data_IF_543135085978
#
_entry.id   IF_543135085978
#
_cell.length_a   1.000
_cell.length_b   1.000
_cell.length_c   1.000
_cell.angle_alpha   90.00
_cell.angle_beta   90.00
_cell.angle_gamma   90.00
#
_symmetry.space_group_name_H-M   'P 1'
#
loop_
_entity.id
_entity.type
_entity.pdbx_description
1 polymer ?
#
# COMPACT_ATOMS: atom_id res chain seq x y z
N UNK A 1 -32.40 -0.19 5.32
CA UNK A 1 -31.57 -1.36 6.51
C UNK A 1 -30.72 -0.37 7.60
N UNK A 2 -30.00 -0.69 8.40
CA UNK A 2 -29.15 -0.28 9.29
C UNK A 2 -27.97 0.57 9.04
N UNK A 3 -27.29 -0.05 7.52
CA UNK A 3 -26.33 0.62 6.51
C UNK A 3 -26.77 2.08 6.31
N UNK A 4 -27.83 1.94 5.66
CA UNK A 4 -28.91 3.52 4.86
C UNK A 4 -29.15 4.64 6.45
N UNK A 5 -28.82 4.23 7.38
CA UNK A 5 -29.28 4.98 8.29
C UNK A 5 -27.75 5.56 8.90
N UNK A 6 -26.85 4.79 8.44
CA UNK A 6 -25.84 5.45 8.96
C UNK A 6 -25.09 6.00 7.73
N UNK A 7 -25.70 5.54 6.82
CA UNK A 7 -25.03 6.79 5.30
C UNK A 7 -25.53 7.90 5.43
N UNK A 8 -27.27 8.02 5.88
CA UNK A 8 -27.88 9.62 6.34
C UNK A 8 -27.15 10.08 7.05
N UNK A 9 -26.77 9.54 8.71
CA UNK A 9 -25.92 10.15 9.55
C UNK A 9 -24.52 10.89 8.90
N UNK A 10 -23.81 10.40 8.26
CA UNK A 10 -22.30 10.26 7.36
C UNK A 10 -22.89 11.85 6.57
N UNK A 11 -23.79 11.95 6.20
CA UNK A 11 -24.21 12.67 4.89
C UNK A 11 -24.97 14.58 5.81
N UNK A 12 -25.16 14.27 7.07
CA UNK A 12 -25.61 14.79 7.74
C UNK A 12 -24.70 15.98 8.42
N UNK A 13 -23.47 14.42 9.12
CA UNK A 13 -22.81 15.18 9.52
C UNK A 13 -21.48 15.85 8.74
N UNK A 14 -21.14 15.46 7.79
CA UNK A 14 -20.57 15.85 6.60
C UNK A 14 -21.23 17.33 6.08
N UNK A 15 -22.77 17.60 6.03
CA UNK A 15 -23.21 18.91 5.97
C UNK A 15 -23.57 19.84 6.95
N UNK A 16 -23.20 19.41 8.26
CA UNK A 16 -23.28 20.22 9.31
C UNK A 16 -22.39 20.75 9.71
N UNK A 17 -21.27 20.07 9.39
CA UNK A 17 -19.96 20.52 9.62
C UNK A 17 -18.97 21.03 8.52
N UNK A 18 -19.47 21.02 7.48
CA UNK A 18 -19.14 21.92 6.42
C UNK A 18 -17.97 21.42 5.97
N UNK A 19 -17.99 19.59 5.92
CA UNK A 19 -16.60 18.71 5.72
C UNK A 19 -16.95 17.85 4.75
N UNK A 20 -16.34 17.93 3.30
CA UNK A 20 -16.56 16.87 2.44
C UNK A 20 -16.90 15.29 2.57
N UNK A 21 -17.59 14.75 2.12
CA UNK A 21 -17.61 13.85 2.20
C UNK A 21 -16.95 12.64 1.33
N UNK A 22 -15.70 12.31 1.95
CA UNK A 22 -14.94 11.01 1.30
C UNK A 22 -15.07 9.80 1.99
N UNK A 23 -15.04 9.08 0.90
CA UNK A 23 -15.21 7.56 1.01
C UNK A 23 -13.69 6.51 -0.21
N UNK A 24 -13.02 6.66 1.12
CA UNK A 24 -11.72 5.69 0.70
C UNK A 24 -11.74 4.57 0.51
N UNK A 25 -10.32 3.92 -0.21
CA UNK A 25 -10.11 2.36 -0.09
C UNK A 25 -11.71 1.85 -0.32
N UNK A 26 -12.46 2.01 -1.56
CA UNK A 26 -13.50 0.91 -1.95
C UNK A 26 -13.07 0.30 -2.90
N UNK A 27 -13.59 -1.16 -2.80
CA UNK A 27 -13.33 -2.13 -3.69
C UNK A 27 -13.93 -1.24 -5.14
N UNK A 28 -13.47 -1.73 -6.26
CA UNK A 28 -13.96 -1.10 -8.08
C UNK A 28 -14.94 -2.22 -7.69
N UNK A 29 -15.76 -3.11 -7.23
CA UNK A 29 -16.79 -3.67 -8.01
C UNK A 29 -18.17 -3.40 -6.89
N UNK A 30 -17.76 -2.52 -6.00
CA UNK A 30 -18.22 -1.43 -5.07
C UNK A 30 -18.77 -0.62 -5.91
N UNK A 31 -17.80 0.47 -6.53
CA UNK A 31 -18.31 1.38 -7.40
C UNK A 31 -19.83 1.88 -7.77
N UNK A 32 -20.33 1.09 -8.48
CA UNK A 32 -22.03 0.91 -9.26
C UNK A 32 -22.68 0.99 -7.71
N UNK A 33 -22.88 0.37 -6.63
CA UNK A 33 -23.64 0.69 -5.19
C UNK A 33 -23.62 2.22 -4.97
N UNK A 34 -22.18 2.78 -4.85
CA UNK A 34 -21.95 4.11 -4.58
C UNK A 34 -22.55 4.94 -5.57
N UNK A 35 -22.80 4.56 -6.77
CA UNK A 35 -22.47 6.11 -8.38
C UNK A 35 -24.39 5.98 -7.88
N UNK A 36 -25.19 4.85 -7.44
CA UNK A 36 -26.51 4.97 -7.41
C UNK A 36 -26.91 5.76 -5.99
N UNK A 37 -25.85 5.56 -5.34
CA UNK A 37 -26.60 5.93 -3.82
C UNK A 37 -26.59 7.87 -4.38
N UNK A 38 -25.39 8.43 -4.77
CA UNK A 38 -24.86 9.52 -4.84
C UNK A 38 -24.28 9.92 -6.69
N UNK A 39 -25.16 9.99 -7.35
CA UNK A 39 -25.07 10.05 -8.97
C UNK A 39 -23.52 11.24 -9.45
N UNK A 40 -23.36 12.15 -8.28
CA UNK A 40 -22.04 13.20 -8.33
C UNK A 40 -20.93 12.99 -7.66
N UNK A 41 -20.66 11.91 -7.91
CA UNK A 41 -19.35 11.24 -7.09
C UNK A 41 -18.05 11.76 -7.91
N UNK A 42 -16.82 12.44 -7.37
CA UNK A 42 -15.66 12.54 -7.85
C UNK A 42 -15.28 11.03 -7.48
N UNK A 43 -14.60 10.64 -8.60
CA UNK A 43 -13.69 9.01 -8.68
C UNK A 43 -12.49 9.35 -8.85
N UNK A 44 -11.40 9.42 -8.03
CA UNK A 44 -10.33 8.54 -8.25
C UNK A 44 -9.92 7.45 -7.70
N UNK A 45 -8.74 6.85 -9.16
CA UNK A 45 -8.67 5.24 -8.71
C UNK A 45 -6.96 5.25 -9.29
N UNK A 46 -6.19 5.54 -8.43
CA UNK A 46 -4.74 6.24 -8.62
C UNK A 46 -3.70 4.34 -8.52
N UNK A 47 -3.13 4.54 -9.92
CA UNK A 47 -2.61 3.48 -10.04
C UNK A 47 -1.65 2.97 -8.50
N UNK A 48 -1.15 3.92 -7.89
CA UNK A 48 0.02 3.94 -6.64
C UNK A 48 -0.72 3.05 -5.48
N UNK A 49 -2.49 3.13 -5.59
CA UNK A 49 -2.88 2.43 -4.63
C UNK A 49 -3.50 0.80 -4.80
N UNK A 50 -3.30 0.63 -5.89
CA UNK A 50 -3.85 -0.79 -6.20
C UNK A 50 -2.89 -1.73 -5.86
N UNK A 51 -3.91 -2.99 -5.17
CA UNK A 51 -2.85 -3.90 -4.54
C UNK A 51 -2.62 -4.84 -5.36
N UNK A 52 -1.75 -5.38 -5.14
CA UNK A 52 -0.61 -6.82 -5.85
C UNK A 52 -1.53 -7.99 -5.13
N UNK A 53 -1.98 -8.62 -6.56
CA UNK A 53 -2.29 -9.77 -5.82
C UNK A 53 -1.93 -10.64 -6.94
N UNK A 54 -1.53 -11.95 -6.23
CA UNK A 54 -0.63 -13.66 -6.64
C UNK A 54 -1.78 -14.03 -6.50
N UNK A 55 -1.45 -15.59 -6.96
CA UNK A 55 -2.06 -16.76 -6.69
C UNK A 55 -1.20 -17.22 -5.41
N UNK A 56 -1.67 -17.71 -4.27
CA UNK A 56 -1.50 -18.34 -3.14
C UNK A 56 -0.25 -19.31 -3.77
N UNK A 57 -0.61 -20.69 -4.73
CA UNK A 57 0.22 -21.25 -4.86
C UNK A 57 1.42 -21.29 -5.61
N UNK A 58 1.46 -20.11 -6.23
CA UNK A 58 2.84 -19.91 -7.15
C UNK A 58 3.49 -19.38 -6.23
N UNK A 59 2.96 -18.46 -4.55
CA UNK A 59 3.71 -17.95 -4.25
C UNK A 59 4.52 -18.54 -3.11
N UNK A 60 3.75 -20.37 -2.85
CA UNK A 60 4.24 -21.28 -1.87
C UNK A 60 5.60 -21.85 -2.40
N UNK A 61 5.42 -22.62 -3.79
CA UNK A 61 6.08 -23.03 -4.73
C UNK A 61 7.15 -22.04 -5.55
N UNK A 62 6.73 -21.26 -6.49
CA UNK A 62 7.97 -20.55 -6.94
C UNK A 62 8.30 -21.63 -7.91
N UNK A 63 7.49 -22.11 -8.69
CA UNK A 63 7.65 -23.39 -9.70
C UNK A 63 7.57 -22.77 -10.89
N UNK A 64 8.50 -23.41 -11.97
CA UNK A 64 8.60 -22.79 -13.41
C UNK A 64 9.87 -21.87 -13.63
N UNK A 65 10.35 -21.53 -15.05
CA UNK A 65 11.49 -20.70 -15.14
C UNK A 65 11.21 -19.19 -14.87
N UNK A 66 9.74 -18.60 -14.83
CA UNK A 66 9.65 -17.58 -14.57
C UNK A 66 9.73 -17.50 -12.95
N UNK A 67 10.22 -17.59 -12.34
CA UNK A 67 10.35 -18.01 -10.44
C UNK A 67 11.75 -18.60 -10.09
N UNK A 68 12.73 -18.94 -11.40
CA UNK A 68 14.34 -19.01 -10.99
C UNK A 68 15.19 -17.62 -10.58
N UNK A 69 14.58 -16.74 -10.77
CA UNK A 69 15.80 -15.33 -9.82
C UNK A 69 15.33 -15.67 -8.10
N UNK A 70 13.75 -16.11 -7.99
CA UNK A 70 13.20 -15.95 -6.50
C UNK A 70 14.23 -17.49 -5.63
N UNK A 71 13.98 -18.60 -6.36
CA UNK A 71 14.71 -19.60 -5.89
C UNK A 71 16.60 -19.54 -6.04
N UNK A 72 17.14 -19.33 -6.98
CA UNK A 72 18.27 -18.72 -6.60
C UNK A 72 18.51 -17.83 -5.43
N UNK A 73 17.67 -16.75 -4.94
CA UNK A 73 18.35 -15.86 -4.23
C UNK A 73 17.99 -16.99 -2.68
N UNK A 74 17.04 -17.63 -2.54
CA UNK A 74 16.26 -18.19 -2.03
C UNK A 74 17.67 -19.97 -1.32
N UNK A 75 17.92 -20.35 -2.76
CA UNK A 75 18.66 -21.26 -2.74
C UNK A 75 20.32 -21.15 -1.95
N UNK A 76 20.61 -19.78 -2.17
CA UNK A 76 21.94 -18.61 -2.07
C UNK A 76 21.71 -18.86 -0.31
N UNK A 77 20.78 -18.24 0.39
CA UNK A 77 20.26 -18.22 1.38
C UNK A 77 20.55 -19.57 2.29
N UNK A 78 19.75 -20.11 1.69
CA UNK A 78 19.82 -21.96 2.37
C UNK A 78 21.02 -22.38 2.57
N UNK A 79 21.88 -21.96 1.83
CA UNK A 79 23.43 -22.81 1.43
C UNK A 79 24.21 -22.15 2.70
N UNK A 80 23.75 -20.62 2.50
CA UNK A 80 25.03 -19.39 3.54
C UNK A 80 24.45 -19.57 4.95
N UNK A 81 23.46 -20.06 5.06
CA UNK A 81 22.58 -20.31 6.80
C UNK A 81 21.69 -21.67 6.87
N UNK A 82 21.82 -22.69 6.78
CA UNK A 82 21.74 -24.14 7.07
C UNK A 82 21.15 -24.53 8.20
N UNK A 83 21.44 -23.32 9.50
CA UNK A 83 20.19 -23.78 10.77
C UNK A 83 19.01 -22.33 10.14
N UNK A 84 18.52 -21.92 8.82
CA UNK A 84 17.33 -21.19 9.00
C UNK A 84 16.41 -22.11 8.33
N UNK A 85 15.35 -21.61 9.36
CA UNK A 85 14.02 -22.34 9.65
C UNK A 85 12.76 -21.52 10.09
N UNK A 86 11.52 -21.61 9.33
CA UNK A 86 10.74 -20.73 9.46
C UNK A 86 9.81 -21.10 10.51
N UNK A 87 9.18 -20.54 11.30
CA UNK A 87 8.66 -20.63 12.51
C UNK A 87 7.02 -20.10 12.59
N UNK A 88 5.65 -20.07 12.58
CA UNK A 88 4.77 -19.58 12.97
C UNK A 88 5.29 -18.26 14.40
N UNK A 89 4.37 -17.22 14.54
CA UNK A 89 5.03 -16.57 15.50
C UNK A 89 3.88 -16.47 16.49
N UNK A 90 3.58 -15.74 17.61
CA UNK A 90 2.57 -15.97 18.37
C UNK A 90 3.03 -14.45 19.68
N UNK A 91 1.87 -14.76 20.64
CA UNK A 91 2.27 -13.40 21.73
C UNK A 91 2.81 -13.60 22.22
N UNK A 92 3.56 -15.26 22.25
CA UNK A 92 4.31 -15.83 23.20
C UNK A 92 6.01 -15.25 22.79
N UNK A 93 6.33 -15.06 21.55
CA UNK A 93 7.63 -14.59 20.43
C UNK A 93 7.48 -13.09 20.89
N UNK A 94 6.76 -12.17 21.11
CA UNK A 94 7.15 -10.93 21.43
C UNK A 94 8.62 -10.59 21.63
N UNK A 95 9.09 -11.22 22.62
CA UNK A 95 10.63 -10.66 23.07
C UNK A 95 11.38 -11.02 21.72
N UNK A 96 11.07 -12.19 21.24
CA UNK A 96 12.13 -12.33 19.61
C UNK A 96 11.81 -11.34 18.96
N UNK A 97 10.08 -10.96 18.71
CA UNK A 97 10.03 -10.12 17.58
C UNK A 97 10.51 -8.35 18.39
N UNK A 98 10.55 -8.19 19.28
CA UNK A 98 10.84 -6.84 19.94
C UNK A 98 12.52 -6.77 19.67
N UNK A 99 13.47 -7.84 20.07
CA UNK A 99 14.70 -7.88 19.14
C UNK A 99 15.02 -7.86 17.91
N UNK A 100 14.16 -8.46 17.15
CA UNK A 100 14.16 -8.24 15.30
C UNK A 100 14.12 -6.95 15.35
N UNK A 101 13.03 -6.13 15.83
CA UNK A 101 12.96 -4.36 15.62
C UNK A 101 14.08 -4.14 15.82
N UNK A 102 15.09 -3.94 17.07
CA UNK A 102 16.01 -3.22 17.61
C UNK A 102 17.66 -3.46 16.20
N UNK A 103 17.22 -5.08 15.99
CA UNK A 103 18.55 -5.21 15.01
C UNK A 103 17.86 -4.42 13.94
N UNK A 104 16.41 -4.42 13.30
CA UNK A 104 16.22 -4.08 12.01
C UNK A 104 16.31 -2.37 11.98
N UNK A 105 16.30 -1.59 13.08
CA UNK A 105 16.65 -0.08 13.04
C UNK A 105 17.82 0.23 13.51
N UNK A 106 18.67 -0.31 13.81
CA UNK A 106 20.27 -0.95 13.66
C UNK A 106 20.74 -0.77 11.90
N UNK A 107 19.93 -1.37 11.10
CA UNK A 107 20.35 -1.32 9.87
C UNK A 107 19.05 -0.91 9.01
N UNK A 108 18.29 0.13 9.13
CA UNK A 108 17.76 1.05 8.70
C UNK A 108 17.68 2.60 8.37
N UNK A 109 17.98 2.56 7.40
CA UNK A 109 18.79 3.62 6.06
C UNK A 109 17.93 4.62 5.83
N UNK A 110 16.51 3.94 5.72
CA UNK A 110 15.33 5.42 5.27
C UNK A 110 15.63 6.42 6.58
N UNK A 111 15.36 7.56 5.93
CA UNK A 111 15.55 9.01 7.17
C UNK A 111 13.94 9.67 6.33
N UNK A 112 13.17 9.38 5.51
CA UNK A 112 12.25 9.87 5.05
C UNK A 112 11.17 9.67 5.88
N UNK A 113 10.16 10.59 6.26
CA UNK A 113 8.83 10.88 7.45
C UNK A 113 8.28 9.57 7.43
N UNK A 114 7.69 9.33 6.09
CA UNK A 114 6.92 7.91 5.45
C UNK A 114 7.50 7.27 5.90
N UNK A 115 8.95 6.76 5.70
CA UNK A 115 9.01 5.68 6.19
C UNK A 115 9.09 5.09 7.42
N UNK A 116 9.93 5.80 8.27
CA UNK A 116 9.73 6.23 9.53
C UNK A 116 8.30 5.72 10.31
N UNK A 117 6.84 6.32 9.77
CA UNK A 117 5.95 6.16 10.30
C UNK A 117 5.52 5.07 9.78
N UNK A 118 5.89 4.63 8.52
CA UNK A 118 5.42 3.16 8.21
C UNK A 118 6.00 1.82 9.03
N UNK A 119 7.40 2.21 9.35
CA UNK A 119 8.22 1.22 10.42
C UNK A 119 7.30 1.65 12.32
N UNK A 120 6.72 2.39 12.62
CA UNK A 120 6.02 2.86 13.46
C UNK A 120 5.12 1.72 13.45
N UNK A 121 4.05 2.05 12.81
CA UNK A 121 2.73 1.36 12.43
C UNK A 121 3.39 -0.44 11.83
N UNK A 122 4.11 -0.56 11.55
CA UNK A 122 4.31 -2.28 11.63
C UNK A 122 4.66 -2.76 13.38
N UNK A 123 5.86 -2.35 13.96
CA UNK A 123 5.86 -2.35 15.39
C UNK A 123 4.77 -1.98 15.99
N UNK A 124 3.41 -1.36 15.86
CA UNK A 124 2.39 -1.01 16.26
C UNK A 124 1.58 -2.31 16.53
N UNK A 125 1.51 -2.66 15.06
CA UNK A 125 0.65 -4.02 14.55
C UNK A 125 0.72 -5.29 15.18
N UNK A 126 2.94 -5.27 15.06
CA UNK A 126 3.63 -6.67 15.60
C UNK A 126 2.73 -6.81 17.02
N UNK A 127 2.16 -5.86 17.77
CA UNK A 127 2.05 -5.46 19.54
C UNK A 127 0.81 -6.14 19.57
N UNK A 128 -0.41 -6.14 18.69
CA UNK A 128 -1.84 -6.89 18.19
C UNK A 128 -1.68 -8.25 18.15
N UNK A 129 -0.44 -9.36 18.27
CA UNK A 129 -0.13 -10.46 17.72
C UNK A 129 -0.61 -11.67 18.80
N UNK A 130 -0.82 -11.17 20.34
CA UNK A 130 -1.17 -11.59 21.54
C UNK A 130 -2.92 -11.57 21.12
N UNK A 131 -3.85 -10.96 20.52
CA UNK A 131 -4.72 -10.78 19.95
C UNK A 131 -5.26 -12.11 19.96
N UNK A 132 -5.06 -12.43 18.91
CA UNK A 132 -4.65 -13.81 18.28
C UNK A 132 -5.34 -13.66 16.97
N UNK A 133 -6.39 -13.12 16.02
CA UNK A 133 -6.54 -12.81 14.79
C UNK A 133 -5.21 -12.37 13.60
N UNK A 134 -4.20 -12.13 14.12
CA UNK A 134 -3.07 -11.55 12.99
C UNK A 134 -2.42 -13.20 12.99
N UNK A 135 -1.89 -13.59 11.80
CA UNK A 135 -0.86 -14.77 11.58
C UNK A 135 0.58 -14.35 11.80
N UNK A 136 1.44 -14.56 12.41
CA UNK A 136 2.74 -14.20 12.32
C UNK A 136 3.56 -15.13 11.93
N UNK A 137 4.63 -14.97 11.20
CA UNK A 137 5.79 -16.21 11.06
C UNK A 137 6.86 -15.55 10.89
N UNK A 138 8.05 -16.22 10.91
CA UNK A 138 9.43 -15.75 10.83
C UNK A 138 10.35 -16.99 10.38
N UNK A 139 11.78 -16.18 10.10
CA UNK A 139 12.74 -16.90 9.56
C UNK A 139 13.55 -16.58 10.71
N UNK A 140 13.81 -17.76 11.72
CA UNK A 140 15.08 -17.95 12.73
C UNK A 140 16.59 -18.33 11.69
N UNK A 141 17.40 -18.13 12.61
CA UNK A 141 19.14 -18.00 11.90
C UNK A 141 19.98 -17.89 12.95
N UNK A 142 20.58 -19.30 13.78
CA UNK A 142 20.96 -19.30 15.17
C UNK A 142 20.13 -19.14 15.86
N UNK A 143 19.04 -19.27 15.97
CA UNK A 143 17.47 -18.87 16.98
C UNK A 143 17.82 -17.41 17.34
N UNK A 144 18.05 -16.77 15.90
CA UNK A 144 17.57 -15.32 15.98
C UNK A 144 16.45 -14.55 14.89
N UNK A 145 15.46 -14.15 15.01
CA UNK A 145 15.31 -13.98 14.20
C UNK A 145 15.59 -13.13 12.92
N UNK A 146 15.62 -12.87 11.85
CA UNK A 146 16.31 -12.04 10.86
C UNK A 146 15.14 -11.74 9.68
N UNK A 147 14.00 -12.57 10.02
CA UNK A 147 12.69 -11.77 9.08
C UNK A 147 11.52 -12.35 9.43
N UNK A 148 10.66 -11.62 9.26
CA UNK A 148 9.07 -11.65 9.74
C UNK A 148 7.95 -11.33 8.87
N UNK A 149 6.98 -12.20 8.87
CA UNK A 149 5.31 -11.53 8.24
C UNK A 149 4.64 -11.41 8.96
N UNK A 150 3.37 -10.06 8.93
CA UNK A 150 2.48 -10.04 9.85
C UNK A 150 1.24 -10.25 8.40
N UNK A 151 -0.05 -11.21 8.75
CA UNK A 151 -0.86 -11.16 7.42
C UNK A 151 -2.40 -11.72 8.42
N UNK A 152 -3.50 -11.58 7.69
CA UNK A 152 -4.64 -11.77 8.10
C UNK A 152 -5.04 -12.66 6.82
N UNK A 153 -6.48 -13.35 7.62
CA UNK A 153 -6.53 -14.33 6.60
C UNK A 153 -8.61 -13.89 6.13
N UNK A 154 -8.56 -12.65 4.60
CA UNK A 154 -9.86 -12.53 4.63
C UNK A 154 -10.70 -12.99 3.47
N UNK A 155 -12.06 -13.88 3.55
CA UNK A 155 -12.83 -14.31 2.19
C UNK A 155 -11.48 -15.25 1.74
N UNK A 156 -10.26 -16.12 1.89
CA UNK A 156 -9.77 -16.79 1.03
C UNK A 156 -9.20 -16.04 0.54
N UNK A 157 -8.58 -15.01 0.98
CA UNK A 157 -7.29 -14.35 0.89
C UNK A 157 -6.53 -13.69 1.70
N UNK A 158 -4.83 -14.19 1.57
CA UNK A 158 -4.36 -14.00 2.67
C UNK A 158 -3.94 -12.25 2.21
N UNK A 159 -4.13 -11.58 3.45
CA UNK A 159 -3.51 -9.89 3.18
C UNK A 159 -2.46 -10.16 3.99
N UNK A 160 -0.93 -9.34 3.61
CA UNK A 160 -0.04 -9.09 4.15
C UNK A 160 0.17 -7.77 4.27
N UNK A 161 0.68 -7.43 5.32
CA UNK A 161 0.38 -6.05 6.17
C UNK A 161 1.81 -5.60 6.34
N UNK A 162 2.46 -6.58 6.83
CA UNK A 162 4.54 -6.41 6.84
C UNK A 162 5.47 -7.59 6.37
N UNK A 163 5.91 -7.09 5.95
CA UNK A 163 7.17 -8.01 5.24
C UNK A 163 8.45 -7.42 5.49
N UNK A 164 9.17 -7.95 6.49
CA UNK A 164 10.45 -7.13 6.90
C UNK A 164 11.93 -8.00 6.98
N UNK A 165 13.03 -7.63 6.46
CA UNK A 165 14.39 -8.33 6.83
C UNK A 165 15.09 -8.01 6.87
N UNK A 166 16.15 -8.14 7.53
CA UNK A 166 17.47 -7.59 7.76
C UNK A 166 18.01 -7.74 7.44
N UNK A 167 18.76 -6.47 6.42
CA UNK A 167 19.55 -6.46 5.42
C UNK A 167 20.94 -6.95 5.06
N UNK A 168 21.25 -7.33 6.29
CA UNK A 168 22.81 -8.35 6.79
C UNK A 168 22.61 -9.77 6.03
N UNK A 169 20.95 -10.08 5.98
CA UNK A 169 20.66 -11.45 5.62
C UNK A 169 20.20 -11.71 4.31
N UNK A 170 21.41 -11.91 2.82
CA UNK A 170 20.70 -11.17 1.73
C UNK A 170 19.87 -12.76 1.74
N UNK A 171 18.70 -12.97 0.59
CA UNK A 171 17.47 -13.87 0.17
C UNK A 171 17.07 -13.86 1.48
N UNK A 172 16.97 -13.35 2.49
CA UNK A 172 15.90 -14.00 3.74
C UNK A 172 14.62 -13.26 3.35
N UNK A 173 14.78 -11.97 2.72
CA UNK A 173 13.13 -11.51 2.22
C UNK A 173 12.36 -12.89 1.42
N UNK A 174 12.67 -13.21 0.17
CA UNK A 174 11.92 -14.20 -0.92
C UNK A 174 12.31 -15.48 -0.16
N UNK A 175 12.85 -15.93 0.67
CA UNK A 175 12.67 -17.45 1.59
C UNK A 175 11.63 -17.08 2.65
N UNK A 176 11.21 -15.77 2.99
CA UNK A 176 10.07 -15.37 3.93
C UNK A 176 8.87 -15.33 3.24
N UNK A 177 8.99 -14.97 2.29
CA UNK A 177 7.87 -14.97 1.23
C UNK A 177 7.50 -15.90 0.87
N UNK A 178 7.95 -17.13 0.57
CA UNK A 178 7.83 -18.42 -0.19
C UNK A 178 7.09 -19.15 1.14
N UNK A 179 7.96 -18.68 2.06
CA UNK A 179 7.93 -20.09 3.51
C UNK A 179 6.42 -19.63 4.30
N UNK A 180 6.07 -18.14 4.45
CA UNK A 180 5.19 -17.80 4.89
C UNK A 180 3.82 -18.73 3.86
N UNK A 181 4.05 -18.00 2.63
CA UNK A 181 2.73 -18.80 1.82
C UNK A 181 2.99 -19.50 1.40
N UNK A 182 3.42 -20.89 1.81
CA UNK A 182 3.55 -22.25 1.83
C UNK A 182 3.18 -22.65 3.27
N UNK A 183 3.00 -22.04 4.32
CA UNK A 183 2.45 -22.32 6.00
C UNK A 183 1.39 -21.97 6.17
N UNK A 184 0.68 -20.73 5.57
CA UNK A 184 -0.85 -20.04 5.71
C UNK A 184 -1.46 -19.83 4.35
N UNK A 185 -0.74 -20.11 3.31
CA UNK A 185 -1.40 -19.77 2.11
C UNK A 185 -2.72 -21.12 1.40
N UNK A 186 -2.29 -22.52 2.07
CA UNK A 186 -3.01 -23.01 1.43
C UNK A 186 -4.66 -23.22 1.39
N UNK A 187 -5.30 -22.24 2.07
CA UNK A 187 -6.78 -22.34 2.33
C UNK A 187 -7.14 -20.99 1.41
N UNK A 188 -6.63 -20.17 0.60
CA UNK A 188 -6.24 -19.13 0.03
C UNK A 188 -6.16 -19.27 -1.43
N UNK A 189 -6.70 -18.48 -2.70
CA UNK A 189 -6.86 -18.84 -3.71
C UNK A 189 -5.77 -17.45 -3.86
N UNK A 190 -5.68 -16.40 -3.18
CA UNK A 190 -4.81 -15.31 -3.58
C UNK A 190 -4.21 -14.75 -2.19
N UNK A 191 -2.93 -14.30 -2.64
CA UNK A 191 -1.99 -13.82 -1.59
C UNK A 191 -2.09 -11.70 -1.84
N UNK A 192 -2.41 -11.17 -1.36
CA UNK A 192 -2.24 -9.91 -0.95
C UNK A 192 -1.18 -8.87 -0.60
N UNK A 193 -0.49 -8.71 -1.09
CA UNK A 193 0.68 -7.81 -0.51
C UNK A 193 0.31 -5.96 -0.45
N UNK A 194 -0.88 -6.08 -0.31
CA UNK A 194 -1.07 -4.25 -0.72
C UNK A 194 -0.22 -3.42 -1.87
N UNK A 195 -0.19 -2.20 -1.81
CA UNK A 195 0.28 -1.39 -2.82
C UNK A 195 1.36 -0.91 -2.81
N UNK A 196 2.08 0.01 -3.75
CA UNK A 196 2.89 0.41 -3.84
C UNK A 196 3.61 1.97 -3.52
N UNK A 197 2.49 2.27 -3.05
CA UNK A 197 2.18 3.86 -2.23
C UNK A 197 3.25 4.86 -3.39
N UNK A 198 3.51 4.52 -4.62
CA UNK A 198 3.95 5.47 -5.31
C UNK A 198 5.66 4.90 -5.84
N UNK A 199 6.45 4.17 -4.55
CA UNK A 199 7.94 3.83 -4.23
C UNK A 199 7.89 3.01 -5.80
N UNK A 200 9.11 3.70 -6.13
CA UNK A 200 9.33 2.49 -7.47
C UNK A 200 10.41 1.57 -7.00
N UNK A 201 10.75 1.69 -5.92
CA UNK A 201 12.22 0.48 -5.49
C UNK A 201 10.80 -1.09 -5.32
N UNK A 202 9.60 -0.67 -4.36
CA UNK A 202 8.95 -1.43 -3.99
C UNK A 202 8.05 -2.10 -4.78
N UNK A 203 7.36 -0.78 -6.12
CA UNK A 203 6.66 -1.29 -7.20
C UNK A 203 7.87 -2.43 -7.74
N UNK A 204 8.89 -2.34 -8.50
CA UNK A 204 9.79 -3.39 -9.47
C UNK A 204 9.62 -4.53 -8.08
N UNK A 205 10.51 -4.52 -6.78
CA UNK A 205 10.18 -5.84 -6.17
C UNK A 205 8.80 -6.70 -6.18
N UNK A 206 8.07 -5.79 -6.09
CA UNK A 206 6.22 -6.02 -6.20
C UNK A 206 6.27 -6.96 -7.78
N UNK A 207 6.77 -6.25 -8.44
CA UNK A 207 6.69 -6.65 -9.84
C UNK A 207 7.38 -8.20 -9.98
N UNK A 208 8.40 -8.23 -9.71
CA UNK A 208 9.38 -9.80 -9.93
C UNK A 208 8.44 -10.92 -9.40
N UNK A 209 7.75 -10.58 -8.75
CA UNK A 209 6.67 -11.91 -8.06
C UNK A 209 5.38 -12.25 -8.59
N UNK A 210 5.25 -11.50 -10.13
CA UNK A 210 4.29 -11.63 -11.29
C UNK A 210 2.46 -11.60 -10.79
N UNK A 211 2.98 -10.54 -10.37
CA UNK A 211 1.06 -10.38 -9.75
C UNK A 211 0.30 -10.66 -11.16
N UNK A 212 -1.00 -11.88 -10.34
CA UNK A 212 -2.06 -12.09 -11.73
C UNK A 212 -2.86 -10.69 -11.62
N UNK A 213 -3.22 -9.90 -11.10
CA UNK A 213 -3.88 -8.71 -11.00
C UNK A 213 -3.45 -7.56 -10.10
N UNK A 214 -3.85 -6.06 -10.40
CA UNK A 214 -3.67 -5.14 -9.65
C UNK A 214 -5.28 -4.65 -9.41
N UNK A 215 -5.31 -5.00 -7.97
CA UNK A 215 -6.97 -4.83 -7.52
C UNK A 215 -7.00 -3.09 -7.07
N UNK A 216 -8.12 -2.72 -7.89
CA UNK A 216 -7.98 -1.51 -7.66
C UNK A 216 -8.88 -1.02 -6.37
N UNK A 217 -8.24 0.44 -5.48
CA UNK A 217 -8.78 0.51 -4.46
C UNK A 217 -9.64 2.13 -4.82
N UNK A 218 -10.73 2.42 -4.22
CA UNK A 218 -11.12 4.10 -4.86
C UNK A 218 -11.49 4.55 -4.17
N UNK A 219 -11.11 5.83 -4.48
CA UNK A 219 -11.49 7.27 -3.41
C UNK A 219 -12.79 7.51 -3.97
N UNK A 220 -14.00 8.15 -3.54
CA UNK A 220 -14.83 8.85 -3.83
C UNK A 220 -14.79 9.91 -2.87
N UNK A 221 -15.40 11.35 -3.93
CA UNK A 221 -15.49 12.51 -3.30
C UNK A 221 -17.35 12.37 -3.60
N UNK A 222 -18.21 12.78 -3.02
CA UNK A 222 -19.39 13.37 -2.79
C UNK A 222 -19.02 14.55 -2.65
N UNK A 223 -19.65 15.71 -4.28
CA UNK A 223 -19.56 17.15 -4.34
C UNK A 223 -21.08 16.93 -3.06
N UNK A 224 -20.99 17.94 -2.32
CA UNK A 224 -22.56 18.78 -1.85
C UNK A 224 -22.93 19.87 -2.57
N UNK A 225 -24.17 20.30 -2.01
CA UNK A 225 -24.30 21.45 -2.67
C UNK A 225 -23.99 22.69 -2.20
N UNK A 226 -23.52 22.64 -1.30
CA UNK A 226 -21.98 23.38 -0.69
C UNK A 226 -20.90 24.27 -1.84
N UNK A 227 -20.72 22.71 -2.25
CA UNK A 227 -19.57 23.09 -3.33
C UNK A 227 -19.75 23.61 -4.40
N UNK A 228 -21.06 23.86 -5.16
CA UNK A 228 -21.58 24.41 -6.15
C UNK A 228 -21.94 25.35 -6.05
N UNK A 229 -21.54 26.45 -4.82
CA UNK A 229 -22.04 27.80 -4.76
C UNK A 229 -20.66 28.28 -4.29
N UNK A 230 -19.71 27.42 -3.59
CA UNK A 230 -18.20 28.17 -3.41
C UNK A 230 -18.01 28.76 -5.07
N UNK A 231 -18.02 30.24 -5.52
CA UNK A 231 -17.72 30.86 -6.79
C UNK A 231 -16.18 30.55 -5.77
N UNK A 232 -15.38 30.21 -6.66
CA UNK A 232 -13.62 30.49 -6.32
C UNK A 232 -13.49 31.97 -6.74
N UNK A 233 -13.04 32.47 -5.11
CA UNK A 233 -12.47 33.76 -5.22
C UNK A 233 -11.95 34.48 -6.03
N UNK A 234 -11.91 35.68 -6.42
CA UNK A 234 -10.32 36.18 -6.85
C UNK A 234 -9.52 36.68 -5.72
N UNK A 235 -8.59 36.20 -5.09
CA UNK A 235 -7.54 36.73 -4.46
C UNK A 235 -6.56 38.46 -5.07
N UNK A 236 -6.92 38.99 -4.68
CA UNK A 236 -5.89 40.07 -4.68
C UNK A 236 -4.99 40.35 -4.07
N UNK A 237 -3.54 40.36 -4.50
CA UNK A 237 -2.48 41.07 -3.27
C UNK A 237 -1.91 42.04 -3.88
N UNK A 238 -0.61 43.38 -3.26
CA UNK A 238 0.33 44.16 -4.20
C UNK A 238 0.67 44.07 -5.03
N UNK A 239 1.07 42.66 -5.60
CA UNK A 239 1.46 42.28 -6.86
C UNK A 239 0.64 41.38 -7.50
N UNK A 240 0.10 40.33 -7.24
CA UNK A 240 -0.76 39.53 -7.90
C UNK A 240 -2.01 39.32 -7.94
N UNK A 241 -2.98 39.19 -8.60
CA UNK A 241 -4.14 38.73 -9.02
C UNK A 241 -4.85 37.34 -9.52
N UNK A 242 -4.62 36.35 -8.36
CA UNK A 242 -5.05 35.01 -8.50
C UNK A 242 -7.06 34.70 -9.14
N UNK A 243 -7.03 34.22 -10.04
CA UNK A 243 -8.18 34.37 -10.42
C UNK A 243 -8.15 32.92 -10.88
N UNK A 244 -9.59 32.13 -10.57
CA UNK A 244 -10.21 30.77 -11.58
C UNK A 244 -9.57 30.76 -13.26
N UNK A 245 -9.17 29.40 -13.52
CA UNK A 245 -9.05 29.34 -14.58
C UNK A 245 -10.17 28.83 -15.63
N UNK A 246 -10.09 29.92 -16.45
CA UNK A 246 -11.47 29.63 -17.76
C UNK A 246 -10.46 29.19 -19.01
N UNK A 247 -11.51 28.86 -20.08
CA UNK A 247 -11.37 28.49 -20.90
C UNK A 247 -9.98 29.38 -21.99
N UNK A 248 -10.27 30.77 -21.82
CA UNK A 248 -9.73 31.80 -22.66
C UNK A 248 -7.88 31.78 -21.86
N UNK A 249 -7.92 30.90 -20.45
CA UNK A 249 -6.81 30.99 -20.13
C UNK A 249 -5.69 29.54 -20.52
N UNK A 250 -6.43 29.10 -21.32
CA UNK A 250 -6.17 26.85 -21.51
C UNK A 250 -5.08 27.39 -22.40
N UNK A 251 -4.22 28.49 -23.41
CA UNK A 251 -3.30 28.55 -24.19
C UNK A 251 -2.23 28.78 -23.30
N UNK A 252 -2.46 29.93 -22.60
CA UNK A 252 -1.78 30.29 -21.71
C UNK A 252 -0.81 29.18 -20.52
N UNK A 253 -1.54 28.38 -20.27
CA UNK A 253 -1.51 27.18 -19.24
C UNK A 253 -0.89 26.20 -19.98
N UNK A 254 -1.28 25.65 -21.03
CA UNK A 254 -0.30 24.98 -21.92
C UNK A 254 0.62 25.11 -21.98
N UNK A 255 1.31 26.24 -22.34
CA UNK A 255 2.08 26.97 -22.57
C UNK A 255 3.56 27.05 -21.30
N UNK A 256 2.75 27.19 -20.34
CA UNK A 256 3.10 27.28 -18.64
C UNK A 256 3.82 25.63 -18.19
N UNK A 257 2.66 24.93 -18.61
CA UNK A 257 2.87 23.24 -18.44
C UNK A 257 4.09 22.45 -19.17
N UNK A 258 4.31 22.89 -20.41
CA UNK A 258 5.62 22.91 -21.49
C UNK A 258 6.97 23.56 -21.05
N UNK A 259 6.92 24.25 -20.42
CA UNK A 259 8.07 25.17 -19.81
C UNK A 259 9.16 24.59 -18.96
N UNK A 260 9.86 23.70 -19.31
CA UNK A 260 10.60 22.66 -19.17
C UNK A 260 11.77 23.13 -18.15
N UNK A 261 12.00 24.33 -18.09
CA UNK A 261 13.23 25.34 -17.57
C UNK A 261 12.56 25.75 -16.49
N UNK A 262 11.03 25.92 -16.27
CA UNK A 262 10.27 26.20 -15.50
C UNK A 262 10.01 24.82 -14.30
N UNK A 263 9.45 24.03 -15.12
CA UNK A 263 9.31 22.79 -14.72
C UNK A 263 10.00 21.80 -13.62
N UNK A 264 11.08 22.34 -13.87
CA UNK A 264 12.31 21.44 -13.53
C UNK A 264 12.36 21.53 -12.06
N UNK A 265 11.76 22.87 -11.40
CA UNK A 265 11.40 23.21 -9.83
C UNK A 265 10.28 22.50 -9.23
N UNK A 266 9.64 21.71 -9.73
CA UNK A 266 8.19 21.34 -9.30
C UNK A 266 8.23 19.69 -8.55
N UNK A 267 9.42 19.47 -9.85
CA UNK A 267 9.95 17.91 -9.54
C UNK A 267 8.97 16.98 -10.70
N UNK A 268 8.19 17.49 -11.07
CA UNK A 268 7.57 16.92 -12.36
C UNK A 268 8.18 16.88 -13.48
N UNK A 269 8.65 15.58 -14.18
CA UNK A 269 8.97 15.39 -15.31
C UNK A 269 7.58 15.08 -16.05
N UNK A 270 7.42 15.83 -16.74
CA UNK A 270 5.81 15.91 -17.39
C UNK A 270 6.21 15.46 -19.10
N UNK A 271 6.39 14.35 -18.95
CA UNK A 271 6.69 14.00 -20.54
C UNK A 271 5.40 14.55 -21.16
N UNK A 272 5.13 14.59 -22.32
CA UNK A 272 4.37 15.09 -23.35
C UNK A 272 2.97 13.61 -23.66
N UNK A 273 3.87 12.55 -23.01
CA UNK A 273 2.77 11.18 -23.43
C UNK A 273 1.72 11.28 -22.48
N UNK A 274 1.51 12.50 -21.56
CA UNK A 274 1.07 12.21 -20.09
C UNK A 274 -0.16 13.68 -20.63
N UNK A 275 -0.40 14.04 -21.58
CA UNK A 275 -1.28 15.20 -21.86
C UNK A 275 -1.97 14.75 -23.06
#
# INVERSE_FOLDING_TARGET
GLGDVYKRQIESYCTDTETPLVISVVPEEKAPELLLRWPRLRMNNERNWKDYLYRAEDMAAFAGRKYSGQRNHINKFRKEYPTAKFVPLTGADMPLIENFWADYEQEFQKTSFNAKRELAYAKALARLLPEGWLLGGGLLVDDRLVAMSLAENCGGTLIIHVEKALYSHQGAYPTLVQAFAAHFGGDCVYINREDDAGDRGLRTSKLQYLPVRLAGKLRFEVQCEADRLREIPTVTTPRLTLTPLEERDEAAYNALCLDDARNRWWGYDLSLIHI
#
